data_IF_476475748026
#
_entry.id   IF_476475748026
#
_cell.length_a   1.000
_cell.length_b   1.000
_cell.length_c   1.000
_cell.angle_alpha   90.00
_cell.angle_beta   90.00
_cell.angle_gamma   90.00
#
_symmetry.space_group_name_H-M   'P 1'
#
loop_
_entity.id
_entity.type
_entity.pdbx_description
1 polymer ?
#
# COMPACT_ATOMS: atom_id res chain seq x y z
N UNK A 1 53.86 -18.32 16.34
CA UNK A 1 53.03 -18.90 17.16
C UNK A 1 52.23 -17.63 16.58
N UNK A 2 51.25 -17.72 15.85
CA UNK A 2 49.96 -16.64 15.49
C UNK A 2 49.27 -16.27 16.39
N UNK A 3 49.25 -15.52 17.50
CA UNK A 3 48.36 -14.56 17.93
C UNK A 3 48.07 -13.30 17.41
N UNK A 4 46.66 -14.08 16.56
CA UNK A 4 45.60 -13.46 16.48
C UNK A 4 45.23 -12.74 17.14
N UNK A 5 44.96 -11.41 17.61
CA UNK A 5 44.41 -11.19 18.58
C UNK A 5 42.93 -11.10 18.61
N UNK A 6 42.52 -11.51 19.60
CA UNK A 6 40.81 -11.68 19.72
C UNK A 6 40.40 -10.80 19.62
N UNK A 7 40.14 -9.24 19.79
CA UNK A 7 39.49 -8.08 19.67
C UNK A 7 39.80 -7.74 18.27
N UNK A 8 40.15 -8.09 17.71
CA UNK A 8 40.33 -8.10 15.42
C UNK A 8 39.16 -9.16 15.26
N UNK A 9 39.13 -10.20 15.59
CA UNK A 9 38.13 -11.49 15.52
C UNK A 9 36.91 -10.82 15.62
N UNK A 10 36.65 -9.93 16.89
CA UNK A 10 35.51 -9.39 17.10
C UNK A 10 34.99 -8.47 15.92
N UNK A 11 35.46 -7.73 15.97
CA UNK A 11 35.53 -6.72 14.87
C UNK A 11 35.15 -6.91 13.61
N UNK A 12 36.08 -7.85 12.86
CA UNK A 12 35.69 -8.70 11.74
C UNK A 12 34.48 -9.82 11.77
N UNK A 13 33.71 -10.03 12.61
CA UNK A 13 32.66 -10.78 12.48
C UNK A 13 31.46 -9.55 13.00
N UNK A 14 31.84 -9.00 13.62
CA UNK A 14 30.23 -7.59 13.53
C UNK A 14 30.79 -7.01 12.62
N UNK A 15 31.14 -6.77 11.51
CA UNK A 15 31.30 -6.37 10.50
C UNK A 15 30.56 -7.34 9.34
N UNK A 16 30.77 -8.23 9.35
CA UNK A 16 30.51 -9.40 8.21
C UNK A 16 29.30 -9.67 8.99
N UNK A 17 28.80 -9.28 9.70
CA UNK A 17 27.19 -9.68 10.44
C UNK A 17 26.27 -8.50 9.81
N UNK A 18 26.66 -7.64 9.92
CA UNK A 18 25.95 -6.33 9.74
C UNK A 18 26.06 -6.20 8.13
N UNK A 19 27.14 -6.84 7.52
CA UNK A 19 27.12 -6.60 6.05
C UNK A 19 26.13 -7.76 5.46
N UNK A 20 26.36 -8.59 6.11
CA UNK A 20 25.19 -9.94 5.41
C UNK A 20 23.32 -9.52 5.88
N UNK A 21 23.23 -8.95 7.13
CA UNK A 21 22.39 -8.29 7.91
C UNK A 21 21.72 -6.91 6.69
N UNK A 22 22.69 -6.02 5.90
CA UNK A 22 22.14 -4.82 5.08
C UNK A 22 21.72 -6.15 3.53
N UNK A 23 22.65 -6.71 3.14
CA UNK A 23 22.43 -7.52 2.11
C UNK A 23 21.01 -8.52 1.73
N UNK A 24 20.59 -9.27 3.33
CA UNK A 24 19.62 -9.41 3.56
C UNK A 24 18.19 -8.80 3.38
N UNK A 25 18.32 -7.12 4.21
CA UNK A 25 17.51 -6.78 4.13
C UNK A 25 17.13 -6.02 2.56
N UNK A 26 18.20 -5.76 1.37
CA UNK A 26 18.03 -5.19 0.14
C UNK A 26 17.82 -6.32 0.01
N UNK A 27 17.81 -7.58 -0.24
CA UNK A 27 17.00 -8.99 -1.05
C UNK A 27 15.98 -8.82 -0.47
N UNK A 28 15.45 -8.93 0.83
CA UNK A 28 13.72 -8.41 1.04
C UNK A 28 12.66 -7.26 0.65
N UNK A 29 13.75 -6.11 0.41
CA UNK A 29 12.99 -5.82 -1.00
C UNK A 29 12.93 -5.69 -1.99
N UNK A 30 12.83 -6.78 -2.55
CA UNK A 30 12.69 -7.12 -3.81
C UNK A 30 11.77 -8.74 -3.88
N UNK A 31 11.18 -8.63 -2.39
CA UNK A 31 10.27 -9.84 -2.26
C UNK A 31 9.23 -8.88 -2.14
N UNK A 32 7.81 -10.21 -2.44
CA UNK A 32 6.70 -9.28 -2.19
C UNK A 32 6.06 -9.08 -0.85
N UNK A 33 5.48 -8.18 -0.38
CA UNK A 33 4.74 -8.11 0.80
C UNK A 33 4.52 -9.57 2.10
N UNK A 34 4.64 -9.40 3.47
CA UNK A 34 4.45 -10.00 4.20
C UNK A 34 3.12 -10.49 3.48
N UNK A 35 2.85 -12.12 3.77
CA UNK A 35 0.96 -12.24 3.42
C UNK A 35 0.08 -11.76 4.74
N UNK A 36 0.82 -12.04 5.90
CA UNK A 36 -0.08 -11.33 7.04
C UNK A 36 -0.17 -9.88 6.70
N UNK A 37 1.02 -9.15 6.47
CA UNK A 37 0.96 -7.28 6.67
C UNK A 37 -0.41 -7.32 5.27
N UNK A 38 0.31 -8.27 4.31
CA UNK A 38 -0.86 -7.72 3.15
C UNK A 38 -2.47 -8.39 3.46
N UNK A 39 -2.71 -9.26 3.83
CA UNK A 39 -4.27 -9.59 4.54
C UNK A 39 -4.58 -8.52 5.64
N UNK A 40 -3.83 -7.74 6.03
CA UNK A 40 -3.87 -7.03 7.54
C UNK A 40 -4.88 -5.27 6.52
N UNK A 41 -3.55 -5.51 5.65
CA UNK A 41 -4.12 -3.92 4.16
C UNK A 41 -5.30 -4.41 3.95
N UNK A 42 -5.61 -5.55 3.24
CA UNK A 42 -6.67 -5.96 2.87
C UNK A 42 -8.17 -5.56 3.24
N UNK A 43 -7.85 -5.87 4.97
CA UNK A 43 -8.83 -6.37 5.59
C UNK A 43 -9.57 -4.45 6.08
N UNK A 44 -8.09 -3.82 6.21
CA UNK A 44 -8.64 -2.55 6.17
C UNK A 44 -9.34 -1.74 5.31
N UNK A 45 -9.01 -2.12 3.93
CA UNK A 45 -9.36 -1.27 3.27
C UNK A 45 -10.85 -1.96 2.86
N UNK A 46 -11.50 -3.18 2.82
CA UNK A 46 -12.49 -3.69 2.61
C UNK A 46 -13.72 -2.89 3.59
N UNK A 47 -13.41 -3.30 5.13
CA UNK A 47 -14.19 -2.46 6.12
C UNK A 47 -14.23 -0.99 5.90
N UNK A 48 -13.21 -0.54 5.54
CA UNK A 48 -13.24 1.04 5.24
C UNK A 48 -14.40 1.08 3.97
N UNK A 49 -14.24 0.35 3.34
CA UNK A 49 -15.15 0.35 1.93
C UNK A 49 -17.06 0.05 3.03
N UNK A 50 -16.95 -0.86 3.58
CA UNK A 50 -18.58 -1.32 3.86
C UNK A 50 -18.65 0.08 4.99
N UNK A 51 -18.01 0.32 6.15
CA UNK A 51 -18.30 1.64 6.38
C UNK A 51 -18.61 2.92 6.25
N UNK A 52 -18.30 3.03 4.87
CA UNK A 52 -18.38 3.70 3.70
C UNK A 52 -19.95 3.50 3.31
N UNK A 53 -20.39 2.13 2.98
CA UNK A 53 -21.14 2.24 2.08
C UNK A 53 -22.63 1.66 3.31
N UNK A 54 -22.25 2.09 4.93
CA UNK A 54 -22.94 1.99 5.86
C UNK A 54 -23.54 3.76 6.12
N UNK A 55 -22.64 4.78 5.37
CA UNK A 55 -22.73 5.87 5.98
C UNK A 55 -22.74 6.38 7.41
N UNK A 56 -21.96 5.46 7.85
CA UNK A 56 -21.61 5.48 9.55
C UNK A 56 -19.85 5.87 9.19
N UNK A 57 -19.15 6.50 8.13
CA UNK A 57 -17.70 6.38 8.37
C UNK A 57 -17.40 8.03 8.43
N UNK A 58 -16.44 8.23 9.06
CA UNK A 58 -15.89 9.54 9.05
C UNK A 58 -14.47 10.02 7.86
N UNK A 59 -13.91 10.83 8.00
CA UNK A 59 -12.79 11.00 6.96
C UNK A 59 -11.83 10.11 6.98
N UNK A 60 -11.14 9.45 8.10
CA UNK A 60 -10.32 8.59 8.18
C UNK A 60 -10.65 7.27 7.21
N UNK A 61 -11.39 6.72 7.42
CA UNK A 61 -12.04 5.64 6.31
C UNK A 61 -12.20 5.92 4.68
N UNK A 62 -12.79 7.17 4.56
CA UNK A 62 -12.29 8.30 3.26
C UNK A 62 -10.84 7.77 2.85
N UNK A 63 -10.12 8.40 3.67
CA UNK A 63 -8.31 8.80 3.16
C UNK A 63 -8.39 7.38 2.90
N UNK A 64 -8.28 6.42 3.31
CA UNK A 64 -7.88 4.93 3.78
C UNK A 64 -7.80 4.67 2.24
N UNK A 65 -9.44 4.82 1.54
CA UNK A 65 -9.78 4.38 0.20
C UNK A 65 -8.72 5.41 -0.79
N UNK A 66 -9.01 6.44 -0.35
CA UNK A 66 -7.81 7.37 -1.14
C UNK A 66 -6.80 7.08 -1.51
N UNK A 67 -6.04 6.60 -0.31
CA UNK A 67 -4.72 6.01 0.18
C UNK A 67 -4.51 4.70 -0.92
N UNK A 68 -5.51 3.80 -0.90
CA UNK A 68 -5.30 2.43 -1.65
C UNK A 68 -5.22 2.97 -3.18
N UNK A 69 -6.36 3.69 -3.77
CA UNK A 69 -6.53 4.20 -4.81
C UNK A 69 -5.41 5.05 -5.39
N UNK A 70 -4.59 5.49 -4.54
CA UNK A 70 -3.24 5.99 -5.65
C UNK A 70 -1.86 5.04 -5.25
N UNK A 71 -1.94 4.06 -4.06
CA UNK A 71 -1.03 3.37 -4.04
C UNK A 71 -1.03 2.60 -5.17
N UNK A 72 -2.42 2.00 -5.19
CA UNK A 72 -2.91 1.31 -6.82
C UNK A 72 -2.22 1.72 -7.92
N UNK A 73 -2.74 3.05 -8.54
CA UNK A 73 -2.37 3.41 -8.98
C UNK A 73 -0.93 3.75 -9.58
N UNK A 74 -0.20 4.20 -8.59
CA UNK A 74 1.50 4.26 -9.12
C UNK A 74 1.75 2.58 -8.97
N UNK A 75 1.39 1.84 -8.46
CA UNK A 75 1.75 0.35 -8.83
C UNK A 75 1.02 -0.26 -10.09
N UNK A 76 0.20 0.19 -10.72
CA UNK A 76 -0.17 -0.25 -12.09
C UNK A 76 0.77 0.56 -13.30
N UNK A 77 0.76 2.01 -12.65
CA UNK A 77 1.72 2.78 -13.97
C UNK A 77 3.49 2.10 -13.59
N UNK A 78 3.87 1.74 -13.08
CA UNK A 78 5.09 0.58 -12.61
C UNK A 78 4.93 -0.95 -12.96
N UNK A 79 3.76 -1.28 -14.33
CA UNK A 79 3.41 -2.64 -14.78
C UNK A 79 2.95 -3.42 -13.44
N UNK A 80 2.55 -2.88 -12.39
CA UNK A 80 2.02 -4.40 -11.46
C UNK A 80 0.43 -4.19 -11.19
N UNK A 81 0.01 -5.45 -12.03
CA UNK A 81 -1.40 -5.92 -11.81
C UNK A 81 -2.19 -5.33 -13.22
N UNK A 82 -3.21 -5.73 -13.46
CA UNK A 82 -3.82 -5.22 -14.71
C UNK A 82 -5.14 -4.91 -14.56
N UNK A 83 -5.47 -3.90 -14.80
CA UNK A 83 -6.99 -3.01 -14.42
C UNK A 83 -7.79 -2.92 -16.08
N UNK A 84 -9.25 -3.26 -15.74
CA UNK A 84 -9.99 -2.58 -17.13
C UNK A 84 -9.58 -1.10 -17.59
N UNK A 85 -10.23 -0.96 -18.49
CA UNK A 85 -9.67 0.52 -19.22
C UNK A 85 -10.92 1.23 -18.48
N UNK A 86 -10.35 3.05 -18.07
CA UNK A 86 -10.94 3.97 -17.34
C UNK A 86 -11.12 3.57 -15.84
N UNK A 87 -10.95 2.30 -15.17
CA UNK A 87 -11.23 2.02 -13.92
C UNK A 87 -10.80 3.37 -13.12
N UNK A 88 -9.60 3.68 -13.26
CA UNK A 88 -8.79 4.64 -12.64
C UNK A 88 -9.41 5.92 -12.35
N UNK A 89 -9.70 6.25 -13.75
CA UNK A 89 -10.95 7.44 -13.98
C UNK A 89 -11.76 7.56 -13.37
N UNK A 90 -12.69 6.37 -13.54
CA UNK A 90 -13.69 6.25 -13.04
C UNK A 90 -13.96 6.12 -11.38
N UNK A 91 -12.79 5.38 -10.44
CA UNK A 91 -12.61 5.82 -9.49
C UNK A 91 -12.12 7.08 -8.74
N UNK A 92 -11.44 7.83 -9.68
CA UNK A 92 -11.45 9.13 -9.09
C UNK A 92 -12.15 10.03 -9.13
N UNK A 93 -13.18 10.29 -9.99
CA UNK A 93 -14.54 10.95 -10.14
C UNK A 93 -15.23 10.50 -9.05
N UNK A 94 -15.57 8.89 -8.51
CA UNK A 94 -16.09 8.77 -7.58
C UNK A 94 -15.75 9.08 -6.12
N UNK A 95 -14.06 9.33 -6.15
CA UNK A 95 -13.91 10.18 -4.65
C UNK A 95 -13.73 11.44 -4.75
N UNK A 96 -13.74 12.27 -5.51
CA UNK A 96 -14.01 13.71 -5.47
C UNK A 96 -15.43 14.11 -5.62
N UNK A 97 -15.87 13.09 -6.10
CA UNK A 97 -17.58 13.38 -5.62
C UNK A 97 -18.14 12.95 -4.27
N UNK A 98 -17.72 12.10 -3.72
CA UNK A 98 -17.83 11.70 -2.27
C UNK A 98 -17.43 13.07 -1.41
N UNK A 99 -15.79 13.09 -2.00
CA UNK A 99 -14.81 14.82 -1.35
C UNK A 99 -15.91 15.96 -1.17
N UNK A 100 -16.36 16.03 -2.18
CA UNK A 100 -17.37 17.66 -2.79
C UNK A 100 -18.17 17.31 -1.99
N UNK A 101 -19.15 16.40 -1.48
CA UNK A 101 -20.41 16.18 -1.10
C UNK A 101 -20.04 16.03 0.52
N UNK A 102 -19.11 14.97 1.21
CA UNK A 102 -18.63 15.77 2.53
C UNK A 102 -18.44 16.77 2.75
N UNK A 103 -17.64 17.53 2.24
CA UNK A 103 -17.18 19.27 2.32
C UNK A 103 -18.67 19.94 2.39
N UNK A 104 -19.90 19.60 2.28
CA UNK A 104 -20.81 20.35 1.80
C UNK A 104 -21.97 19.62 3.01
N UNK A 105 -21.99 18.62 3.48
CA UNK A 105 -22.72 18.09 4.14
C UNK A 105 -22.10 17.72 5.78
N UNK A 106 -21.21 16.98 5.49
CA UNK A 106 -20.13 16.27 6.81
C UNK A 106 -20.47 15.13 6.51
N UNK A 107 -21.11 14.22 5.76
CA UNK A 107 -21.45 13.30 5.56
C UNK A 107 -20.35 12.47 4.34
N UNK A 108 -19.58 11.47 5.23
CA UNK A 108 -19.08 10.02 4.29
C UNK A 108 -19.70 9.00 3.71
N UNK A 109 -20.10 8.94 2.66
CA UNK A 109 -20.63 7.46 2.09
C UNK A 109 -20.16 7.23 0.54
N UNK A 110 -20.63 6.21 0.78
CA UNK A 110 -20.55 5.85 -0.69
C UNK A 110 -21.94 5.16 -1.21
N UNK A 111 -22.45 5.14 -2.53
CA UNK A 111 -23.44 4.42 -3.17
C UNK A 111 -23.03 3.00 -3.49
N UNK A 112 -24.17 2.16 -4.33
CA UNK A 112 -23.92 1.13 -4.64
C UNK A 112 -23.09 1.13 -5.87
N UNK A 113 -22.90 2.27 -6.53
CA UNK A 113 -22.41 2.29 -7.88
C UNK A 113 -20.79 2.52 -7.50
N UNK A 114 -20.27 3.79 -6.59
CA UNK A 114 -19.11 4.19 -5.75
C UNK A 114 -18.73 2.68 -5.10
N UNK A 115 -19.29 2.01 -4.61
CA UNK A 115 -18.66 0.66 -3.64
C UNK A 115 -18.57 -0.54 -4.79
N UNK A 116 -19.08 -0.41 -6.06
CA UNK A 116 -18.55 -0.95 -6.79
C UNK A 116 -17.11 -1.15 -7.63
N UNK A 117 -17.05 0.18 -8.02
CA UNK A 117 -16.03 0.90 -8.62
C UNK A 117 -14.48 0.65 -7.88
N UNK A 118 -14.98 1.04 -6.36
CA UNK A 118 -13.94 1.29 -5.67
C UNK A 118 -13.46 -0.44 -4.79
N UNK A 119 -14.47 -1.42 -4.68
CA UNK A 119 -14.09 -2.33 -4.94
C UNK A 119 -12.90 -3.22 -5.51
N UNK A 120 -13.48 -2.87 -6.99
CA UNK A 120 -12.40 -3.09 -7.96
C UNK A 120 -11.26 -2.66 -7.64
N UNK A 121 -11.31 -1.32 -7.78
CA UNK A 121 -9.79 -0.78 -6.86
C UNK A 121 -9.24 -1.94 -5.97
N UNK A 122 -9.63 -1.64 -4.61
CA UNK A 122 -9.39 -2.09 -3.26
C UNK A 122 -9.04 -4.27 -3.68
N UNK A 123 -9.71 -4.60 -5.16
CA UNK A 123 -9.21 -5.92 -5.27
C UNK A 123 -8.07 -6.26 -6.00
N UNK A 124 -8.22 -5.05 -7.02
CA UNK A 124 -6.63 -4.88 -7.36
C UNK A 124 -5.33 -4.48 -6.99
N UNK A 125 -5.84 -3.34 -5.43
CA UNK A 125 -4.43 -3.46 -4.05
C UNK A 125 -4.54 -4.53 -3.73
N UNK A 126 -4.81 -5.28 -3.22
CA UNK A 126 -4.66 -6.92 -2.92
C UNK A 126 -3.91 -7.77 -3.73
N UNK A 127 -4.22 -7.76 -5.24
CA UNK A 127 -3.18 -8.50 -6.20
C UNK A 127 -2.05 -8.20 -6.01
N UNK A 128 -2.16 -6.59 -6.12
CA UNK A 128 -0.88 -5.73 -5.98
C UNK A 128 0.28 -6.47 -5.08
N UNK A 129 -0.40 -6.70 -3.69
CA UNK A 129 0.40 -6.85 -2.51
C UNK A 129 0.79 -7.97 -2.56
N UNK A 130 0.18 -8.96 -3.05
CA UNK A 130 0.80 -10.55 -3.34
C UNK A 130 1.82 -10.31 -4.18
N UNK A 131 2.21 -9.72 -5.43
CA UNK A 131 2.79 -9.99 -6.07
C UNK A 131 4.33 -8.58 -6.30
N UNK A 132 3.94 -7.34 -5.78
CA UNK A 132 4.76 -6.23 -6.04
C UNK A 132 5.56 -6.73 -4.55
N UNK A 133 7.09 -5.87 -5.36
CA UNK A 133 8.06 -5.81 -4.89
C UNK A 133 7.92 -5.00 -3.56
N UNK A 134 8.36 -4.66 -2.04
CA UNK A 134 8.71 -4.11 -1.47
C UNK A 134 8.95 -2.66 -1.39
N UNK A 135 10.07 -2.71 -2.81
CA UNK A 135 10.64 -1.64 -2.67
C UNK A 135 9.14 -0.63 -4.08
N UNK A 136 9.20 -1.18 -4.62
CA UNK A 136 7.61 -1.05 -5.55
C UNK A 136 6.90 -0.05 -4.82
N UNK A 137 6.46 -0.95 -3.51
CA UNK A 137 5.04 -0.54 -2.62
C UNK A 137 5.88 0.84 -1.75
N UNK A 138 7.27 0.98 -1.00
CA UNK A 138 7.34 2.07 -0.84
C UNK A 138 7.93 3.06 -1.80
N UNK A 139 8.29 3.14 -2.90
CA UNK A 139 8.45 4.07 -3.83
C UNK A 139 6.79 4.71 -4.43
N UNK A 140 6.11 4.08 -4.29
CA UNK A 140 4.71 3.84 -4.47
C UNK A 140 4.00 5.23 -3.19
N UNK A 141 4.35 4.66 -1.37
CA UNK A 141 4.24 5.43 -0.53
C UNK A 141 4.88 6.89 -1.02
N UNK A 142 6.15 6.44 -1.03
CA UNK A 142 7.09 7.99 -1.27
C UNK A 142 5.89 8.64 -2.11
N UNK A 143 5.98 8.39 -3.57
CA UNK A 143 5.29 9.50 -4.48
C UNK A 143 3.76 9.88 -3.86
N UNK A 144 3.05 9.10 -2.87
CA UNK A 144 2.20 9.47 -1.98
C UNK A 144 2.43 10.91 -1.50
N UNK A 145 3.46 11.16 -0.88
CA UNK A 145 3.71 11.85 0.32
C UNK A 145 4.03 13.44 -0.04
N UNK A 146 4.50 13.50 -1.58
CA UNK A 146 4.86 14.18 -2.36
C UNK A 146 4.09 15.27 -2.54
N UNK A 147 2.43 14.58 -3.16
CA UNK A 147 1.58 15.11 -3.79
C UNK A 147 0.98 15.82 -2.66
#
# INVERSE_FOLDING_TARGET
MSHTNMANRRKIADRSFANHTKRAQTKAMLLPMNVVMARQVSLENHLSLETLRSGVAGEHQFNGICQAYCIARFLHEAGYGGSRDNLFEEAERVLLHCRATADKTGDWWFDDEACRILAEIVTLHDAQCAVAPVHALICANERLKTR
#
